data_IF_496893654144
#
_entry.id   IF_496893654144
#
_cell.length_a   1.000
_cell.length_b   1.000
_cell.length_c   1.000
_cell.angle_alpha   90.00
_cell.angle_beta   90.00
_cell.angle_gamma   90.00
#
_symmetry.space_group_name_H-M   'P 1'
#
loop_
_entity.id
_entity.type
_entity.pdbx_description
1 polymer ?
#
# COMPACT_ATOMS: atom_id res chain seq x y z
N UNK A 1 -0.05 10.92 28.96
CA UNK A 1 0.95 10.46 28.59
C UNK A 1 0.72 10.25 27.48
N UNK A 2 1.00 11.00 26.43
CA UNK A 2 0.77 11.07 25.08
C UNK A 2 2.05 10.59 24.67
N UNK A 3 1.87 9.14 24.04
CA UNK A 3 3.37 8.75 23.40
C UNK A 3 4.09 9.30 22.26
N UNK A 4 5.10 10.32 22.29
CA UNK A 4 5.70 10.78 20.96
C UNK A 4 5.97 9.50 20.07
N UNK A 5 4.81 9.34 19.39
CA UNK A 5 5.86 7.75 18.06
C UNK A 5 6.72 9.07 17.68
N UNK A 6 8.05 8.66 16.95
CA UNK A 6 8.92 8.65 16.25
C UNK A 6 8.55 8.76 14.99
N UNK A 7 8.34 10.26 13.99
CA UNK A 7 8.28 10.60 12.80
C UNK A 7 9.40 9.44 12.24
N UNK A 8 9.47 8.15 11.20
CA UNK A 8 10.24 7.75 10.61
C UNK A 8 11.10 8.65 9.75
N UNK A 9 12.60 8.56 9.60
CA UNK A 9 13.43 9.37 7.92
C UNK A 9 12.00 9.23 7.37
N UNK A 10 12.74 9.98 6.09
CA UNK A 10 11.79 9.78 5.10
C UNK A 10 11.75 8.87 4.13
N UNK A 11 13.15 8.08 4.11
CA UNK A 11 13.21 7.05 3.47
C UNK A 11 12.31 5.76 3.74
N UNK A 12 12.68 5.82 5.17
CA UNK A 12 11.63 4.29 6.00
C UNK A 12 9.95 5.08 6.06
N UNK A 13 10.06 6.31 6.01
CA UNK A 13 8.07 6.26 5.71
C UNK A 13 7.77 5.86 4.62
N UNK A 14 8.61 6.29 3.82
CA UNK A 14 8.30 5.50 2.02
C UNK A 14 8.11 3.90 2.10
N UNK A 15 8.79 2.95 3.07
CA UNK A 15 8.67 1.55 3.19
C UNK A 15 7.00 1.11 3.69
N UNK A 16 6.74 2.19 4.86
CA UNK A 16 5.80 1.80 5.40
C UNK A 16 4.21 1.38 4.54
N UNK A 17 3.47 0.79 4.16
CA UNK A 17 2.41 0.34 3.69
C UNK A 17 1.37 1.38 4.46
N UNK A 18 0.89 1.89 3.00
CA UNK A 18 -0.51 3.49 3.67
C UNK A 18 -1.48 2.58 2.82
N UNK A 19 -3.19 3.50 3.33
CA UNK A 19 -4.00 3.06 2.07
C UNK A 19 -3.98 3.84 1.31
N UNK A 20 -4.37 3.53 0.02
CA UNK A 20 -4.62 3.95 -1.61
C UNK A 20 -5.50 5.01 -0.93
N UNK A 21 -5.67 6.36 -1.37
CA UNK A 21 -6.35 7.09 -1.43
C UNK A 21 -7.70 7.28 -2.42
N UNK A 22 -8.41 7.95 -2.37
CA UNK A 22 -9.25 8.53 -3.58
C UNK A 22 -10.51 6.89 -3.94
N UNK A 23 -10.33 6.91 -5.62
CA UNK A 23 -11.11 6.42 -6.10
C UNK A 23 -10.59 4.81 -5.99
N UNK A 24 -9.04 4.76 -6.05
CA UNK A 24 -8.49 3.42 -5.92
C UNK A 24 -8.59 2.59 -4.66
N UNK A 25 -8.99 3.65 -3.56
CA UNK A 25 -8.86 3.51 -2.72
C UNK A 25 -9.73 2.24 -2.02
N UNK A 26 -10.52 1.46 -2.59
CA UNK A 26 -11.30 0.76 -2.28
C UNK A 26 -11.63 -0.89 -3.10
N UNK A 27 -11.27 -2.03 -2.69
CA UNK A 27 -11.34 -3.26 -3.65
C UNK A 27 -12.75 -4.17 -2.75
N UNK A 28 -13.20 -4.42 -4.17
CA UNK A 28 -14.42 -5.03 -3.67
C UNK A 28 -13.83 -6.74 -4.11
N UNK A 29 -14.26 -7.45 -3.03
CA UNK A 29 -14.27 -8.99 -3.40
C UNK A 29 -15.22 -9.53 -2.35
N UNK A 30 -15.79 -10.73 -2.90
CA UNK A 30 -16.74 -11.58 -2.44
C UNK A 30 -17.94 -10.86 -1.66
N UNK A 31 -18.43 -9.66 -2.40
CA UNK A 31 -19.49 -8.55 -2.03
C UNK A 31 -19.05 -7.63 -1.07
N UNK A 32 -17.97 -7.94 -0.95
CA UNK A 32 -17.33 -6.97 0.55
C UNK A 32 -16.81 -5.62 0.16
N UNK A 33 -16.58 -4.65 0.59
CA UNK A 33 -15.36 -3.87 0.59
C UNK A 33 -14.01 -3.92 1.12
N UNK A 34 -13.37 -3.45 0.96
CA UNK A 34 -11.85 -3.33 1.50
C UNK A 34 -11.31 -2.52 1.31
N UNK A 35 -10.29 -1.60 2.56
CA UNK A 35 -9.14 -0.67 2.35
C UNK A 35 -8.38 -1.21 1.33
N UNK A 36 -7.99 -0.30 0.25
CA UNK A 36 -6.24 -0.92 -0.60
C UNK A 36 -5.91 -0.68 -0.05
N UNK A 37 -4.12 -1.50 0.17
CA UNK A 37 -2.77 -0.72 0.46
C UNK A 37 -1.93 -0.90 -0.34
N UNK A 38 -1.07 0.19 -0.45
CA UNK A 38 -0.24 -0.03 -1.26
C UNK A 38 1.26 0.03 -0.28
N UNK A 39 2.18 -1.06 -1.09
CA UNK A 39 3.31 -0.72 -0.40
C UNK A 39 4.97 -0.55 -1.62
N UNK A 40 5.39 0.46 -1.23
CA UNK A 40 6.82 0.49 -2.05
C UNK A 40 7.73 -0.14 -1.47
N UNK A 41 8.29 -1.73 -2.44
CA UNK A 41 9.30 -2.47 -1.71
C UNK A 41 10.89 -1.39 -1.93
N UNK A 42 10.72 -0.62 -2.89
CA UNK A 42 12.22 -0.24 -3.63
C UNK A 42 12.01 1.35 -3.23
N UNK A 43 13.04 1.48 -2.52
CA UNK A 43 13.38 3.15 -2.75
C UNK A 43 13.54 4.03 -3.56
N UNK A 44 14.18 3.48 -4.97
CA UNK A 44 14.62 3.94 -6.24
C UNK A 44 13.58 3.50 -7.29
N UNK A 45 12.94 2.53 -6.66
CA UNK A 45 12.32 2.02 -8.04
C UNK A 45 10.57 1.85 -8.10
N UNK A 46 10.31 2.09 -8.84
CA UNK A 46 8.80 1.87 -9.17
C UNK A 46 7.48 0.87 -8.70
N UNK A 47 8.63 -0.20 -8.76
CA UNK A 47 7.57 -1.61 -8.12
C UNK A 47 6.08 -1.21 -6.90
N UNK A 48 5.11 -2.04 -7.07
CA UNK A 48 4.01 -1.11 -6.14
C UNK A 48 3.31 -3.19 -6.28
N UNK A 49 3.14 -3.00 -4.45
CA UNK A 49 1.95 -4.03 -4.33
C UNK A 49 1.11 -3.36 -3.66
N UNK A 50 -0.13 -3.53 -4.20
CA UNK A 50 -1.17 -3.57 -4.07
C UNK A 50 -2.11 -4.63 -2.92
N UNK A 51 -2.88 -4.81 -2.21
CA UNK A 51 -3.15 -5.35 -0.98
C UNK A 51 -4.56 -5.12 -0.18
N UNK A 52 -5.15 -6.35 0.38
CA UNK A 52 -6.05 -5.66 1.29
C UNK A 52 -5.22 -6.32 2.53
N UNK A 53 -6.39 -6.25 3.78
CA UNK A 53 -6.24 -6.51 5.00
C UNK A 53 -7.28 -7.63 6.16
N UNK A 54 -7.55 -8.52 5.67
CA UNK A 54 -9.00 -9.05 6.57
C UNK A 54 -8.40 -10.18 7.44
N UNK A 55 -9.06 -10.14 8.92
CA UNK A 55 -8.19 -10.61 9.98
C UNK A 55 -7.08 -11.43 10.28
N UNK A 56 -5.92 -10.07 10.03
CA UNK A 56 -4.37 -10.45 10.23
C UNK A 56 -4.31 -11.40 8.72
N UNK A 57 -4.93 -11.60 8.06
CA UNK A 57 -4.52 -12.32 6.65
C UNK A 57 -4.17 -11.02 5.52
N UNK A 58 -3.09 -11.00 5.06
CA UNK A 58 -2.88 -10.37 3.80
C UNK A 58 -3.11 -11.16 2.57
N UNK A 59 -3.94 -10.04 1.62
CA UNK A 59 -4.72 -10.90 0.23
C UNK A 59 -3.43 -9.42 -0.75
N UNK A 60 -2.84 -10.44 -1.49
CA UNK A 60 -2.16 -9.78 -2.48
C UNK A 60 -3.57 -9.44 -3.96
N UNK A 61 -3.22 -7.84 -4.24
CA UNK A 61 -4.19 -8.18 -5.31
C UNK A 61 -3.61 -7.86 -6.64
N UNK A 62 -2.17 -7.29 -6.85
CA UNK A 62 -1.58 -6.31 -7.63
C UNK A 62 -0.10 -6.88 -7.51
N UNK A 63 1.14 -7.46 -8.27
CA UNK A 63 2.27 -7.43 -7.83
C UNK A 63 2.47 -6.14 -9.28
N UNK A 64 3.12 -5.27 -8.91
CA UNK A 64 3.99 -4.38 -10.08
C UNK A 64 5.44 -4.49 -10.53
N UNK A 65 6.16 -5.03 -11.04
CA UNK A 65 7.54 -4.52 -11.44
C UNK A 65 8.34 -3.28 -11.71
N UNK A 66 7.31 -2.64 -12.22
CA UNK A 66 7.49 -0.81 -12.23
C UNK A 66 6.44 0.00 -11.93
N UNK A 67 6.44 1.59 -12.64
CA UNK A 67 4.53 2.12 -12.28
C UNK A 67 3.60 1.15 -12.93
N UNK A 68 2.49 1.29 -12.21
CA UNK A 68 1.46 0.95 -13.04
C UNK A 68 1.12 1.91 -13.84
N UNK A 69 1.35 2.70 -14.09
CA UNK A 69 1.12 4.39 -15.00
C UNK A 69 2.67 4.63 -15.39
N UNK A 70 3.17 3.72 -15.51
CA UNK A 70 4.53 4.14 -16.60
C UNK A 70 4.12 3.93 -17.71
N UNK A 71 4.03 4.87 -18.28
CA UNK A 71 3.68 5.06 -20.06
C UNK A 71 4.88 4.57 -20.63
N UNK A 72 4.87 3.33 -21.62
CA UNK A 72 5.91 2.79 -22.17
C UNK A 72 6.50 3.24 -23.16
#
# INVERSE_FOLDING_TARGET
>A
MTKDTPVPPPDEERRVPHPIRGELGSLHRDGHVYARWQHKPTLRADARIWFSVEDDVVYLEQVHTHHPHETK
#
